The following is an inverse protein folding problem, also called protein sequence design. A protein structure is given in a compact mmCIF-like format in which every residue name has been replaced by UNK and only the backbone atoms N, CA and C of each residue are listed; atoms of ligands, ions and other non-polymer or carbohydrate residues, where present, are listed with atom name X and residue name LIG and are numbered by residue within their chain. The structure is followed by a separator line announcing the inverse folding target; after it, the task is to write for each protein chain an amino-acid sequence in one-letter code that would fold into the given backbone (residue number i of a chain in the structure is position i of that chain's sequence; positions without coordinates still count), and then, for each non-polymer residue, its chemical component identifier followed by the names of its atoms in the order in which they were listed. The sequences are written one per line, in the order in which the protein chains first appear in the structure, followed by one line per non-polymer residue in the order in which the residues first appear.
data_IF_530648935020
#
_entry.id   IF_530648935020
#
_cell.length_a   1.000
_cell.length_b   1.000
_cell.length_c   1.000
_cell.angle_alpha   90.00
_cell.angle_beta   90.00
_cell.angle_gamma   90.00
#
_symmetry.space_group_name_H-M   'P 1'
#
loop_
_entity.id
_entity.type
_entity.pdbx_description
1 polymer ?
#
# COMPACT_ATOMS: atom_id res chain seq x y z
N UNK A 1 -50.27 -4.92 13.05
CA UNK A 1 -49.06 -4.08 11.71
C UNK A 1 -47.79 -4.65 12.08
N UNK A 2 -47.73 -5.26 13.10
CA UNK A 2 -45.77 -5.90 13.06
C UNK A 2 -45.61 -6.67 12.12
N UNK A 3 -46.04 -7.85 11.52
CA UNK A 3 -45.38 -8.81 10.24
C UNK A 3 -44.95 -8.71 9.49
N UNK A 4 -45.22 -7.21 9.17
CA UNK A 4 -44.89 -7.12 7.47
C UNK A 4 -43.41 -6.42 8.06
N UNK A 5 -42.95 -5.59 8.78
CA UNK A 5 -41.29 -5.31 9.22
C UNK A 5 -40.59 -6.50 9.74
N UNK A 6 -41.33 -7.65 10.19
CA UNK A 6 -40.34 -8.52 10.65
C UNK A 6 -40.41 -9.47 9.31
N UNK A 7 -41.05 -9.42 8.37
CA UNK A 7 -40.49 -10.30 7.25
C UNK A 7 -39.86 -9.17 6.20
N UNK A 8 -39.69 -8.12 6.23
CA UNK A 8 -38.91 -7.32 5.21
C UNK A 8 -37.43 -7.28 6.19
N UNK A 9 -37.53 -7.09 7.52
CA UNK A 9 -36.24 -7.41 8.14
C UNK A 9 -35.24 -8.93 7.88
N UNK A 10 -36.34 -9.92 7.73
CA UNK A 10 -35.63 -11.12 7.72
C UNK A 10 -35.24 -11.01 6.21
N UNK A 11 -36.35 -11.23 5.07
CA UNK A 11 -35.47 -10.93 3.76
C UNK A 11 -34.41 -10.31 3.07
N UNK A 12 -34.18 -9.01 4.62
CA UNK A 12 -32.89 -7.78 3.91
C UNK A 12 -31.72 -8.80 4.93
N UNK A 13 -31.71 -9.54 5.63
CA UNK A 13 -30.61 -10.59 6.17
C UNK A 13 -30.35 -11.50 5.80
N UNK A 14 -31.44 -12.26 4.70
CA UNK A 14 -31.12 -13.40 4.55
C UNK A 14 -30.53 -13.16 2.86
N UNK A 15 -30.33 -11.94 2.11
CA UNK A 15 -30.10 -11.42 1.33
C UNK A 15 -28.64 -10.97 1.27
N UNK A 16 -28.63 -10.27 2.42
CA UNK A 16 -27.34 -10.19 2.45
C UNK A 16 -26.35 -11.14 3.43
N UNK A 17 -26.48 -12.33 3.95
CA UNK A 17 -25.58 -13.04 4.14
C UNK A 17 -25.81 -14.50 2.95
N UNK A 18 -26.44 -14.33 2.07
CA UNK A 18 -26.14 -14.56 0.68
C UNK A 18 -25.42 -14.16 -0.76
N UNK A 19 -25.42 -12.61 -0.07
CA UNK A 19 -24.36 -11.75 -0.93
C UNK A 19 -22.88 -12.35 -0.65
N UNK A 20 -22.65 -12.59 1.34
CA UNK A 20 -21.19 -12.91 1.41
C UNK A 20 -20.87 -14.22 1.40
N UNK A 21 -21.65 -14.96 1.42
CA UNK A 21 -21.48 -16.54 0.51
C UNK A 21 -21.05 -16.98 -0.33
N UNK A 22 -21.71 -15.95 -1.36
CA UNK A 22 -21.52 -15.75 -3.05
C UNK A 22 -20.05 -15.45 -3.11
N UNK A 23 -20.06 -14.25 -2.20
CA UNK A 23 -18.93 -13.64 -2.29
C UNK A 23 -17.36 -14.58 -1.88
N UNK A 24 -17.40 -15.32 -1.07
CA UNK A 24 -16.47 -16.43 -0.58
C UNK A 24 -16.50 -17.53 -1.32
N UNK A 25 -17.57 -17.67 -1.72
CA UNK A 25 -17.46 -18.96 -3.14
C UNK A 25 -16.75 -18.56 -4.28
N UNK A 26 -16.58 -17.09 -4.92
CA UNK A 26 -16.16 -16.70 -5.87
C UNK A 26 -14.73 -16.89 -5.50
N UNK A 27 -14.30 -16.16 -4.17
CA UNK A 27 -12.73 -16.08 -3.66
C UNK A 27 -12.36 -17.84 -3.38
N UNK A 28 -12.99 -18.59 -2.94
CA UNK A 28 -12.57 -19.89 -3.08
C UNK A 28 -12.22 -20.68 -4.29
N UNK A 29 -13.53 -20.35 -5.14
CA UNK A 29 -13.14 -20.93 -6.63
C UNK A 29 -11.92 -19.93 -7.61
N UNK A 30 -11.70 -19.09 -7.20
CA UNK A 30 -10.75 -17.94 -7.72
C UNK A 30 -8.91 -18.49 -6.88
N UNK A 31 -9.57 -19.29 -5.69
CA UNK A 31 -8.19 -19.94 -4.97
C UNK A 31 -7.90 -20.91 -5.84
N UNK A 32 -8.67 -22.03 -6.24
CA UNK A 32 -8.75 -23.34 -6.95
C UNK A 32 -8.47 -22.88 -8.46
N UNK A 33 -8.74 -22.01 -9.03
CA UNK A 33 -8.66 -21.41 -10.23
C UNK A 33 -7.07 -21.40 -10.60
N UNK A 34 -6.17 -20.30 -9.21
CA UNK A 34 -5.02 -20.09 -10.05
C UNK A 34 -4.13 -21.80 -9.78
N UNK A 35 -4.63 -22.52 -8.93
CA UNK A 35 -3.52 -23.77 -8.89
C UNK A 35 -3.39 -24.58 -10.56
N UNK A 36 -4.59 -24.12 -11.36
CA UNK A 36 -4.53 -24.83 -12.80
C UNK A 36 -4.63 -23.88 -14.10
N UNK A 37 -4.38 -22.69 -13.76
CA UNK A 37 -4.33 -21.40 -14.19
C UNK A 37 -3.00 -21.42 -15.55
N UNK A 38 -2.42 -22.36 -15.88
CA UNK A 38 -1.15 -22.21 -16.42
C UNK A 38 -1.65 -22.23 -18.35
N UNK A 39 -2.35 -22.34 -18.30
CA UNK A 39 -3.67 -22.38 -20.04
C UNK A 39 -3.25 -20.85 -20.66
N UNK A 40 -3.66 -20.13 -19.39
CA UNK A 40 -4.00 -18.73 -19.20
C UNK A 40 -2.64 -17.63 -19.83
N UNK A 41 -1.27 -18.32 -19.23
CA UNK A 41 -0.14 -17.83 -19.76
C UNK A 41 0.14 -17.56 -20.88
N UNK A 42 0.76 -16.74 -21.68
CA UNK A 42 1.52 -16.91 -23.31
C UNK A 42 3.19 -17.45 -22.59
N UNK A 43 3.54 -17.61 -21.70
CA UNK A 43 4.97 -17.56 -21.34
C UNK A 43 4.86 -19.06 -20.86
N UNK A 44 5.94 -19.60 -21.35
CA UNK A 44 6.01 -21.03 -20.75
C UNK A 44 5.96 -21.77 -19.00
N UNK A 45 5.05 -22.55 -18.60
CA UNK A 45 5.31 -22.69 -17.41
C UNK A 45 5.87 -23.84 -16.96
N UNK A 46 6.21 -24.44 -16.37
CA UNK A 46 7.02 -25.36 -16.29
C UNK A 46 6.53 -25.43 -14.51
N UNK A 47 6.59 -26.74 -14.09
CA UNK A 47 6.23 -27.25 -13.02
C UNK A 47 7.74 -28.43 -12.56
N UNK A 48 8.74 -27.83 -11.10
CA UNK A 48 9.34 -28.55 -11.16
C UNK A 48 8.83 -29.96 -10.41
N UNK A 49 9.64 -31.05 -10.81
CA UNK A 49 9.00 -32.33 -10.44
C UNK A 49 10.19 -32.88 -9.25
N UNK A 50 11.76 -32.91 -9.76
CA UNK A 50 12.97 -33.59 -9.30
C UNK A 50 13.90 -32.76 -9.25
N UNK A 51 14.90 -32.36 -8.16
CA UNK A 51 15.97 -31.54 -7.74
C UNK A 51 17.03 -32.28 -7.34
N UNK A 52 18.02 -31.98 -7.95
CA UNK A 52 18.98 -32.52 -7.49
C UNK A 52 20.22 -31.70 -7.23
N UNK A 53 20.45 -31.68 -6.01
CA UNK A 53 21.34 -30.05 -5.47
C UNK A 53 23.01 -30.50 -4.97
N UNK A 54 23.92 -30.10 -5.21
CA UNK A 54 24.98 -29.87 -5.20
C UNK A 54 25.83 -28.93 -4.47
N UNK A 55 27.00 -29.23 -3.94
CA UNK A 55 27.42 -28.14 -3.17
C UNK A 55 28.54 -27.83 -3.95
N UNK A 56 28.86 -26.58 -4.65
CA UNK A 56 30.16 -26.65 -5.13
C UNK A 56 30.91 -26.26 -4.37
N UNK A 57 30.95 -24.86 -3.66
CA UNK A 57 32.12 -23.95 -3.25
C UNK A 57 31.43 -23.34 -2.15
N UNK A 58 33.01 -22.58 -1.12
CA UNK A 58 32.06 -21.10 -0.71
C UNK A 58 33.05 -20.16 -1.25
N UNK A 59 32.36 -19.11 -1.01
CA UNK A 59 32.82 -17.67 -1.74
C UNK A 59 33.11 -17.23 -0.17
N UNK A 60 34.06 -16.09 -0.28
CA UNK A 60 33.49 -14.89 0.85
C UNK A 60 33.75 -13.79 -0.28
N UNK A 61 32.69 -13.19 0.10
CA UNK A 61 32.41 -11.52 -0.31
C UNK A 61 33.94 -10.85 0.19
N UNK A 62 34.39 -10.10 -0.91
CA UNK A 62 35.63 -9.75 -0.68
C UNK A 62 35.54 -8.71 0.76
N UNK A 63 34.76 -7.95 0.69
CA UNK A 63 34.71 -6.91 1.97
C UNK A 63 34.53 -7.18 3.06
N UNK A 64 33.78 -8.50 3.47
CA UNK A 64 32.90 -8.35 4.77
C UNK A 64 33.11 -10.09 5.50
N UNK A 65 34.40 -10.79 4.79
CA UNK A 65 34.30 -11.94 5.36
C UNK A 65 33.13 -13.23 5.41
N UNK A 66 32.43 -12.48 4.77
CA UNK A 66 30.65 -13.71 4.81
C UNK A 66 31.36 -15.07 3.84
N UNK A 67 31.38 -15.99 4.28
CA UNK A 67 31.08 -17.04 3.78
C UNK A 67 30.05 -17.53 3.03
N UNK A 68 29.56 -16.94 1.50
CA UNK A 68 28.09 -17.58 0.91
C UNK A 68 28.54 -19.17 0.18
N UNK A 69 27.98 -20.06 0.43
CA UNK A 69 27.73 -21.16 0.48
C UNK A 69 27.12 -21.29 -1.21
N UNK A 70 27.66 -21.58 -2.57
CA UNK A 70 27.23 -21.68 -3.89
C UNK A 70 26.64 -23.33 -3.79
N UNK A 71 25.79 -23.06 -4.14
CA UNK A 71 24.69 -24.61 -4.78
C UNK A 71 24.50 -24.73 -6.19
N UNK A 72 24.61 -25.94 -6.86
CA UNK A 72 23.87 -26.43 -8.04
C UNK A 72 23.00 -27.30 -8.20
N UNK A 73 21.41 -26.24 -8.68
CA UNK A 73 20.34 -27.47 -8.58
C UNK A 73 20.42 -27.91 -10.29
N UNK A 74 20.44 -29.10 -10.23
CA UNK A 74 19.97 -30.02 -11.40
C UNK A 74 18.69 -30.10 -11.51
N UNK A 75 17.40 -29.53 -12.15
CA UNK A 75 15.66 -29.46 -11.65
C UNK A 75 15.59 -29.71 -13.03
N UNK A 76 14.43 -31.15 -13.19
CA UNK A 76 14.05 -31.78 -14.21
C UNK A 76 12.40 -30.97 -13.75
N UNK A 77 11.87 -30.56 -14.97
CA UNK A 77 10.49 -29.69 -14.50
C UNK A 77 9.77 -30.16 -15.89
N UNK A 78 8.34 -30.52 -15.49
CA UNK A 78 7.32 -30.59 -16.55
C UNK A 78 6.25 -29.65 -17.23
N UNK A 79 6.64 -29.12 -18.86
CA UNK A 79 6.00 -27.82 -19.22
C UNK A 79 4.81 -28.14 -18.80
N UNK A 80 3.73 -27.51 -18.71
CA UNK A 80 2.56 -27.18 -17.97
C UNK A 80 1.16 -26.60 -19.35
N UNK A 81 2.24 -25.94 -20.28
CA UNK A 81 1.71 -25.38 -21.49
C UNK A 81 2.07 -25.60 -22.45
N UNK A 82 1.46 -24.06 -23.48
CA UNK A 82 2.00 -24.22 -24.97
C UNK A 82 2.32 -25.28 -25.82
N UNK A 83 2.80 -25.16 -26.78
CA UNK A 83 3.00 -26.41 -27.91
C UNK A 83 3.78 -27.50 -27.53
N UNK A 84 4.40 -27.27 -26.03
CA UNK A 84 5.49 -28.16 -25.60
C UNK A 84 5.38 -28.62 -24.45
N UNK A 85 3.78 -28.68 -24.11
CA UNK A 85 3.01 -29.38 -22.69
C UNK A 85 3.23 -30.86 -22.76
N UNK A 86 3.41 -31.06 -21.17
CA UNK A 86 4.13 -32.19 -21.06
C UNK A 86 5.42 -32.99 -21.15
N UNK A 87 6.49 -32.10 -22.01
CA UNK A 87 7.91 -32.58 -22.13
C UNK A 87 8.33 -32.58 -20.92
N UNK A 88 9.47 -32.97 -20.79
CA UNK A 88 10.61 -32.89 -19.54
C UNK A 88 11.34 -31.80 -19.89
N UNK A 89 11.82 -31.54 -19.15
CA UNK A 89 13.20 -30.41 -19.71
C UNK A 89 13.55 -29.97 -18.09
N UNK A 90 15.24 -30.28 -18.78
CA UNK A 90 16.56 -30.13 -17.45
C UNK A 90 16.70 -28.97 -17.01
N UNK A 91 17.00 -28.03 -16.23
CA UNK A 91 17.41 -26.54 -15.93
C UNK A 91 18.51 -26.55 -15.07
N UNK A 92 19.48 -25.77 -15.64
CA UNK A 92 20.66 -26.06 -14.59
C UNK A 92 20.20 -24.35 -13.25
N UNK A 93 19.90 -24.38 -12.22
CA UNK A 93 20.06 -23.41 -11.49
C UNK A 93 21.74 -22.84 -10.51
N UNK A 94 21.64 -22.34 -10.74
CA UNK A 94 23.16 -21.85 -9.61
C UNK A 94 22.64 -20.66 -8.63
N UNK A 95 22.61 -20.75 -7.13
CA UNK A 95 22.49 -20.05 -6.17
C UNK A 95 23.19 -19.95 -5.29
N UNK A 96 23.03 -19.01 -4.27
CA UNK A 96 24.09 -18.44 -3.27
C UNK A 96 23.24 -18.28 -2.37
N UNK A 97 23.50 -18.70 -0.96
CA UNK A 97 22.66 -19.30 -0.25
C UNK A 97 22.84 -17.68 0.94
N UNK A 98 22.07 -16.98 0.79
CA UNK A 98 21.38 -16.02 1.35
C UNK A 98 21.64 -14.25 0.26
N UNK A 99 21.51 -14.78 -0.71
CA UNK A 99 21.89 -13.70 -1.91
C UNK A 99 20.49 -13.51 -2.67
N UNK A 100 20.18 -12.60 -2.87
CA UNK A 100 18.69 -11.79 -3.18
C UNK A 100 18.39 -12.46 -4.58
N UNK A 101 19.36 -12.03 -5.68
CA UNK A 101 19.30 -12.47 -6.87
C UNK A 101 19.23 -13.60 -7.10
N UNK A 102 19.67 -14.54 -6.53
CA UNK A 102 19.42 -16.11 -6.98
C UNK A 102 18.82 -16.37 -5.65
N UNK A 103 17.92 -17.63 -6.58
CA UNK A 103 16.64 -18.40 -6.03
C UNK A 103 17.18 -19.66 -5.84
N UNK A 104 16.79 -20.13 -4.69
CA UNK A 104 16.64 -22.11 -4.18
C UNK A 104 15.34 -22.17 -4.38
N UNK A 105 15.00 -23.20 -5.52
CA UNK A 105 13.52 -24.01 -5.65
C UNK A 105 13.24 -25.03 -5.27
N UNK A 106 12.40 -25.44 -4.83
CA UNK A 106 11.94 -26.46 -4.51
C UNK A 106 10.93 -27.78 -5.66
N UNK A 107 10.84 -28.25 -4.75
CA UNK A 107 9.90 -29.65 -5.89
C UNK A 107 8.29 -29.25 -5.41
N UNK A 108 7.84 -29.45 -6.83
CA UNK A 108 6.26 -28.53 -6.76
C UNK A 108 6.24 -27.39 -7.27
N UNK A 109 7.30 -26.35 -7.25
CA UNK A 109 6.87 -25.24 -7.75
C UNK A 109 6.70 -24.98 -9.37
N UNK A 110 5.88 -23.87 -9.61
CA UNK A 110 5.52 -23.35 -10.74
C UNK A 110 6.29 -21.99 -11.09
N UNK A 111 7.25 -22.70 -11.66
CA UNK A 111 8.40 -21.36 -13.04
C UNK A 111 7.76 -20.79 -14.27
N UNK A 112 8.09 -19.56 -14.53
CA UNK A 112 8.70 -19.03 -16.28
C UNK A 112 9.58 -19.60 -16.54
N UNK A 113 9.64 -20.02 -17.81
CA UNK A 113 10.83 -20.59 -18.14
C UNK A 113 11.17 -20.07 -19.69
N UNK A 114 12.03 -20.02 -19.82
CA UNK A 114 13.03 -19.54 -21.57
C UNK A 114 13.26 -20.86 -21.84
N UNK A 115 12.69 -21.22 -23.02
CA UNK A 115 13.15 -22.22 -23.85
C UNK A 115 14.11 -21.94 -25.16
N UNK A 116 15.29 -22.19 -25.30
CA UNK A 116 16.56 -22.12 -26.85
C UNK A 116 16.28 -23.73 -27.71
N UNK A 117 15.00 -23.47 -28.52
CA UNK A 117 14.63 -24.45 -29.99
C UNK A 117 15.59 -24.14 -30.74
N UNK A 118 16.09 -25.31 -31.37
CA UNK A 118 16.63 -25.32 -32.31
C UNK A 118 16.00 -26.57 -33.42
N UNK A 119 15.42 -26.52 -34.22
CA UNK A 119 14.57 -27.72 -34.96
C UNK A 119 13.89 -28.47 -34.36
N UNK A 120 13.08 -27.76 -33.76
CA UNK A 120 11.69 -28.47 -32.33
C UNK A 120 12.47 -29.42 -31.76
N UNK A 121 14.03 -29.25 -31.37
CA UNK A 121 14.78 -30.25 -29.80
C UNK A 121 14.68 -28.67 -29.15
N UNK A 122 14.43 -28.89 -27.87
CA UNK A 122 14.86 -28.17 -26.51
C UNK A 122 16.05 -28.28 -26.04
N UNK A 123 17.04 -27.86 -26.91
CA UNK A 123 18.24 -27.45 -26.26
C UNK A 123 18.97 -27.26 -24.81
N UNK A 124 18.26 -26.03 -24.35
CA UNK A 124 18.52 -25.16 -23.02
C UNK A 124 17.33 -24.80 -22.62
N UNK A 125 16.84 -24.03 -21.65
CA UNK A 125 15.44 -23.85 -20.68
C UNK A 125 16.52 -23.08 -19.19
N UNK A 126 15.82 -21.89 -19.35
CA UNK A 126 16.79 -20.91 -18.26
C UNK A 126 15.20 -20.27 -17.62
N UNK A 127 14.81 -20.60 -16.10
CA UNK A 127 14.32 -19.99 -15.45
C UNK A 127 14.34 -18.28 -15.72
N UNK A 128 13.08 -17.83 -16.46
CA UNK A 128 12.83 -16.47 -15.65
C UNK A 128 12.26 -15.50 -14.69
N UNK A 129 11.55 -16.35 -13.59
CA UNK A 129 11.09 -16.39 -12.37
C UNK A 129 10.12 -16.89 -11.85
N UNK A 130 9.34 -17.13 -10.78
CA UNK A 130 9.11 -17.74 -9.99
C UNK A 130 7.17 -17.36 -10.23
N UNK A 131 6.00 -18.60 -10.39
CA UNK A 131 4.63 -18.24 -10.65
C UNK A 131 4.34 -18.03 -9.23
N UNK A 132 4.12 -16.92 -8.79
CA UNK A 132 3.26 -16.12 -7.64
C UNK A 132 2.19 -16.23 -7.44
N UNK A 133 1.79 -16.18 -8.41
CA UNK A 133 -0.15 -15.63 -8.59
C UNK A 133 -0.59 -16.02 -7.94
N UNK A 134 -0.56 -17.58 -7.23
CA UNK A 134 -1.46 -18.33 -6.36
C UNK A 134 -1.15 -18.36 -4.57
N UNK A 135 -0.14 -17.85 -4.41
CA UNK A 135 0.21 -17.18 -2.68
C UNK A 135 -0.60 -15.35 -3.25
N UNK A 136 -0.23 -14.73 -3.91
CA UNK A 136 -0.86 -13.22 -4.24
C UNK A 136 -2.53 -13.64 -3.95
N UNK A 137 -2.94 -14.55 -4.59
CA UNK A 137 -4.29 -14.90 -4.58
C UNK A 137 -5.15 -15.30 -3.27
N UNK A 138 -4.08 -16.12 -3.03
CA UNK A 138 -4.51 -16.21 -1.68
C UNK A 138 -4.54 -15.21 -0.24
N UNK A 139 -3.14 -14.90 -0.60
CA UNK A 139 -3.07 -13.39 0.54
C UNK A 139 -4.26 -12.27 0.50
N UNK A 140 -4.83 -12.12 -1.28
CA UNK A 140 -5.65 -11.27 -0.89
C UNK A 140 -6.84 -11.52 -0.68
N UNK A 141 -7.13 -12.73 -1.34
CA UNK A 141 -8.25 -13.17 -0.53
C UNK A 141 -9.13 -13.22 0.59
N UNK A 142 -8.09 -14.13 1.63
CA UNK A 142 -7.86 -13.95 2.93
C UNK A 142 -7.96 -12.12 3.45
N UNK A 143 -7.45 -11.34 3.14
CA UNK A 143 -7.44 -10.10 3.29
C UNK A 143 -8.74 -9.94 3.22
N UNK A 144 -9.13 -10.09 2.09
CA UNK A 144 -11.28 -9.79 2.01
C UNK A 144 -11.94 -10.43 2.73
N UNK A 145 -11.92 -11.39 2.83
CA UNK A 145 -12.13 -12.62 4.26
C UNK A 145 -12.60 -11.83 5.33
N UNK A 146 -11.54 -11.35 6.32
CA UNK A 146 -10.99 -10.38 6.89
C UNK A 146 -11.64 -9.66 7.08
N UNK A 147 -11.52 -8.67 6.44
CA UNK A 147 -12.09 -7.12 6.25
C UNK A 147 -13.33 -7.25 5.94
N UNK A 148 -14.00 -8.04 5.35
CA UNK A 148 -15.72 -8.60 4.99
C UNK A 148 -16.50 -8.87 6.35
N UNK A 149 -15.80 -10.06 6.99
CA UNK A 149 -16.06 -10.56 8.54
C UNK A 149 -15.80 -9.26 9.53
N UNK A 150 -15.38 -8.60 9.74
CA UNK A 150 -15.47 -7.35 10.90
C UNK A 150 -15.85 -6.11 10.10
N UNK A 151 -16.04 -5.82 8.80
CA UNK A 151 -16.22 -4.49 8.35
C UNK A 151 -17.64 -4.56 7.90
N UNK A 152 -17.93 -5.68 7.58
CA UNK A 152 -19.18 -5.85 6.55
C UNK A 152 -19.24 -5.23 5.38
N UNK A 153 -20.57 -4.92 4.73
CA UNK A 153 -19.85 -3.55 3.78
C UNK A 153 -18.96 -2.70 3.77
N UNK A 154 -18.79 -1.98 5.16
CA UNK A 154 -18.07 -1.00 4.49
C UNK A 154 -16.22 -1.24 4.61
N UNK A 155 -16.11 -3.03 5.14
CA UNK A 155 -14.93 -3.51 4.31
C UNK A 155 -15.05 -3.39 3.35
N UNK A 156 -15.85 -4.03 2.86
CA UNK A 156 -16.08 -4.42 1.45
C UNK A 156 -16.11 -2.53 0.09
N UNK A 157 -16.63 -2.01 0.50
CA UNK A 157 -15.99 -0.68 0.32
C UNK A 157 -14.88 -0.21 0.54
N UNK A 158 -14.34 -0.43 1.50
CA UNK A 158 -12.59 0.15 1.91
C UNK A 158 -12.04 -0.97 0.93
N UNK A 159 -11.85 -1.95 0.44
CA UNK A 159 -11.10 -2.80 -0.84
C UNK A 159 -11.26 -1.88 -2.15
N UNK A 160 -12.48 -1.97 -2.04
CA UNK A 160 -12.76 -0.95 -3.68
C UNK A 160 -12.12 0.25 -3.54
N UNK A 161 -11.73 0.98 -2.53
CA UNK A 161 -11.33 2.29 -2.43
C UNK A 161 -9.89 1.98 -2.63
N UNK A 162 -9.09 0.59 -2.16
CA UNK A 162 -7.63 0.69 -2.27
C UNK A 162 -7.89 0.52 -4.01
N UNK A 163 -8.42 -0.25 -4.43
CA UNK A 163 -8.30 -0.58 -6.35
C UNK A 163 -8.42 0.82 -6.58
N UNK A 164 -9.84 1.51 -6.16
CA UNK A 164 -9.61 2.61 -6.94
C UNK A 164 -8.33 4.00 -7.11
N UNK A 165 -8.00 3.67 -5.62
CA UNK A 165 -6.55 4.12 -5.60
C UNK A 165 -5.35 3.46 -6.61
N UNK A 166 -5.15 2.58 -6.71
CA UNK A 166 -3.79 2.08 -7.48
C UNK A 166 -4.46 2.28 -8.89
N UNK A 167 -5.51 2.48 -9.64
CA UNK A 167 -6.09 2.77 -10.78
C UNK A 167 -5.60 4.62 -10.87
N UNK A 168 -6.11 5.56 -9.56
CA UNK A 168 -5.41 6.78 -9.75
C UNK A 168 -4.17 6.46 -9.61
N UNK A 169 -3.08 5.90 -9.12
CA UNK A 169 -1.59 5.75 -8.93
C UNK A 169 -1.30 5.91 -10.62
N UNK A 170 -1.96 5.18 -11.11
CA UNK A 170 -1.59 4.19 -12.41
C UNK A 170 -1.85 5.19 -13.61
N UNK A 171 -2.97 6.44 -13.41
CA UNK A 171 -3.22 7.98 -13.86
C UNK A 171 -2.29 8.34 -13.74
N UNK A 172 -1.48 8.79 -12.71
CA UNK A 172 -0.29 9.73 -12.32
C UNK A 172 0.66 9.55 -12.86
N UNK A 173 1.31 8.10 -13.05
CA UNK A 173 2.06 7.42 -13.86
C UNK A 173 2.50 7.50 -15.16
N UNK A 174 1.25 7.67 -15.89
CA UNK A 174 0.92 7.63 -16.98
C UNK A 174 1.28 8.89 -17.25
N UNK A 175 0.54 10.11 -16.85
CA UNK A 175 0.70 11.19 -17.39
C UNK A 175 2.24 12.25 -17.31
N UNK A 176 3.05 11.61 -15.68
CA UNK A 176 3.45 12.12 -15.93
C UNK A 176 5.03 11.31 -17.06
N UNK A 177 4.87 10.38 -17.71
CA UNK A 177 5.59 9.97 -18.37
C UNK A 177 5.00 10.70 -20.17
N UNK A 178 4.11 11.68 -19.64
CA UNK A 178 3.92 12.47 -21.00
C UNK A 178 4.49 13.91 -20.74
N UNK A 179 5.32 14.13 -19.34
CA UNK A 179 5.82 15.84 -19.19
C UNK A 179 5.02 16.02 -18.50
N UNK A 180 3.96 16.29 -18.06
CA UNK A 180 2.96 16.69 -17.11
C UNK A 180 3.46 16.85 -15.49
N UNK A 181 3.42 18.02 -14.85
CA UNK A 181 4.23 17.99 -13.60
C UNK A 181 3.26 17.08 -12.26
N UNK A 182 4.89 16.00 -11.66
CA UNK A 182 4.86 15.37 -10.96
C UNK A 182 3.71 15.71 -9.73
N UNK A 183 4.58 16.83 -8.88
CA UNK A 183 4.20 17.28 -8.12
C UNK A 183 2.35 17.87 -8.15
N UNK A 184 1.96 18.53 -9.18
CA UNK A 184 0.55 18.78 -9.55
C UNK A 184 -0.42 17.23 -9.60
N UNK A 185 -0.02 16.42 -10.58
CA UNK A 185 -0.73 15.07 -10.81
C UNK A 185 -0.97 14.08 -9.43
N UNK A 186 -0.26 14.55 -8.36
CA UNK A 186 0.06 13.87 -6.65
C UNK A 186 -1.03 14.04 -5.98
N UNK A 187 -0.76 15.78 -5.88
CA UNK A 187 -1.81 16.47 -5.23
C UNK A 187 -3.33 15.97 -6.04
N UNK A 188 -3.53 16.74 -7.29
CA UNK A 188 -5.01 16.32 -7.63
C UNK A 188 -5.18 15.30 -7.51
N UNK A 189 -4.55 14.06 -7.30
CA UNK A 189 -4.85 12.30 -7.25
C UNK A 189 -5.20 12.28 -5.79
N UNK A 190 -4.75 12.78 -4.93
CA UNK A 190 -4.48 12.70 -3.51
C UNK A 190 -5.90 13.48 -3.04
N UNK A 191 -6.65 14.75 -3.89
CA UNK A 191 -7.51 15.28 -3.72
C UNK A 191 -8.76 14.43 -3.83
N UNK A 192 -8.54 13.87 -5.03
CA UNK A 192 -9.74 12.78 -5.91
C UNK A 192 -9.89 11.49 -4.98
N UNK A 193 -8.84 11.07 -4.24
CA UNK A 193 -8.28 9.47 -3.78
C UNK A 193 -8.79 10.06 -2.57
N UNK A 194 -8.84 11.15 -1.22
CA UNK A 194 -9.68 11.53 -0.18
C UNK A 194 -11.22 11.19 -0.51
N UNK A 195 -11.57 12.24 -1.50
CA UNK A 195 -12.81 12.40 -2.39
C UNK A 195 -13.70 10.93 -2.21
N UNK A 196 -13.16 9.96 -3.02
CA UNK A 196 -13.39 8.73 -3.44
C UNK A 196 -13.16 7.74 -2.11
N UNK A 197 -12.61 7.92 -0.91
CA UNK A 197 -12.57 7.07 -0.33
C UNK A 197 -13.45 7.15 1.02
N UNK A 198 -13.43 8.53 1.54
CA UNK A 198 -13.69 8.31 2.39
C UNK A 198 -15.71 8.30 1.84
N UNK A 199 -16.06 9.14 1.00
CA UNK A 199 -17.69 8.97 0.16
C UNK A 199 -18.23 7.48 0.04
N UNK A 200 -17.37 6.56 -0.55
CA UNK A 200 -17.50 5.32 -0.35
C UNK A 200 -17.58 4.57 0.74
N UNK A 201 -17.00 4.53 1.81
CA UNK A 201 -16.47 3.77 3.24
C UNK A 201 -17.91 4.75 3.97
N UNK A 202 -17.83 6.22 3.82
CA UNK A 202 -18.38 6.82 5.29
C UNK A 202 -20.48 6.95 4.15
N UNK A 203 -20.54 6.79 3.34
CA UNK A 203 -21.66 7.54 2.35
C UNK A 203 -21.67 9.15 2.35
N UNK A 204 -22.39 9.28 1.68
CA UNK A 204 -22.67 11.04 1.57
C UNK A 204 -23.53 11.55 2.94
N UNK A 205 -23.00 12.04 3.66
CA UNK A 205 -23.51 12.29 4.71
C UNK A 205 -22.40 14.13 5.22
N UNK A 206 -23.34 14.58 6.34
CA UNK A 206 -23.06 15.63 6.54
C UNK A 206 -21.12 15.53 7.43
N UNK A 207 -21.10 14.65 7.88
CA UNK A 207 -19.59 14.11 8.85
C UNK A 207 -18.76 14.52 7.58
N UNK A 208 -19.05 12.86 6.88
CA UNK A 208 -18.62 13.15 5.39
C UNK A 208 -17.55 14.12 4.68
N UNK A 209 -18.85 14.91 4.27
CA UNK A 209 -18.74 16.18 3.48
C UNK A 209 -17.48 16.88 4.53
N UNK A 210 -17.93 17.35 5.72
CA UNK A 210 -17.19 17.86 6.12
C UNK A 210 -15.60 17.09 6.70
N UNK A 211 -15.48 16.04 6.81
CA UNK A 211 -14.10 15.11 6.71
C UNK A 211 -13.22 15.67 5.64
N UNK A 212 -14.29 15.89 4.10
CA UNK A 212 -13.52 15.60 2.92
C UNK A 212 -13.26 17.33 2.74
N UNK A 213 -13.80 18.02 3.33
CA UNK A 213 -13.52 19.60 3.08
C UNK A 213 -11.98 19.84 4.12
N UNK A 214 -12.44 18.82 5.64
CA UNK A 214 -10.88 19.26 6.22
C UNK A 214 -9.91 18.56 6.15
N UNK A 215 -9.82 17.56 5.37
CA UNK A 215 -8.71 16.55 4.38
C UNK A 215 -8.22 17.44 3.08
N UNK A 216 -8.91 18.12 2.58
CA UNK A 216 -8.58 18.54 1.10
C UNK A 216 -7.90 19.86 2.00
N UNK A 217 -7.93 19.98 3.08
CA UNK A 217 -7.16 21.45 3.24
C UNK A 217 -6.07 21.67 4.00
N UNK A 218 -6.25 20.33 4.81
CA UNK A 218 -4.95 19.80 5.39
C UNK A 218 -4.20 18.99 4.60
N UNK A 219 -4.41 18.45 3.24
CA UNK A 219 -3.39 18.43 2.14
C UNK A 219 -2.65 19.29 1.47
N UNK A 220 -3.81 20.31 1.40
CA UNK A 220 -3.00 21.74 0.82
C UNK A 220 -2.41 22.67 1.43
N UNK A 221 -2.27 22.76 3.34
CA UNK A 221 -1.35 22.87 3.87
C UNK A 221 -0.11 22.56 4.18
N UNK A 222 -0.50 21.26 4.47
CA UNK A 222 1.13 20.06 4.16
C UNK A 222 1.59 20.29 2.80
N UNK A 223 0.83 20.41 1.61
CA UNK A 223 1.86 20.91 0.67
C UNK A 223 2.57 22.35 0.54
N UNK A 224 1.79 23.27 0.82
CA UNK A 224 2.45 24.52 1.31
C UNK A 224 3.68 24.33 2.34
N UNK A 225 3.49 23.89 2.84
CA UNK A 225 4.37 24.04 4.23
C UNK A 225 5.73 22.85 3.37
N UNK A 226 5.23 21.82 2.52
CA UNK A 226 6.56 21.05 1.98
C UNK A 226 7.22 21.91 1.46
N UNK A 227 6.69 23.24 0.24
CA UNK A 227 7.30 23.91 -0.51
C UNK A 227 7.93 25.20 0.04
N UNK A 228 7.63 25.65 1.15
CA UNK A 228 8.17 26.39 2.25
C UNK A 228 9.72 25.98 2.54
N UNK A 229 9.25 24.92 3.34
CA UNK A 229 10.44 24.42 3.90
C UNK A 229 11.78 23.98 2.81
N UNK A 230 11.46 23.54 1.71
CA UNK A 230 12.21 23.44 0.87
C UNK A 230 13.13 24.61 0.06
N UNK A 231 12.38 25.97 0.06
CA UNK A 231 12.54 26.47 -0.41
C UNK A 231 13.53 27.81 0.47
N UNK A 232 13.00 27.53 1.75
CA UNK A 232 13.92 27.75 2.47
C UNK A 232 15.12 27.56 3.28
N UNK A 233 15.11 25.94 3.22
CA UNK A 233 16.63 25.31 3.60
C UNK A 233 17.64 25.88 1.83
N UNK A 234 17.24 26.31 0.89
CA UNK A 234 17.75 26.22 -0.58
C UNK A 234 18.51 24.96 -0.32
N UNK A 235 17.62 23.74 -0.65
CA UNK A 235 18.66 22.50 -0.35
C UNK A 235 19.61 22.03 0.63
N UNK A 236 20.04 22.75 1.30
CA UNK A 236 21.11 22.53 2.18
C UNK A 236 20.19 21.86 3.49
N UNK A 237 20.82 20.51 4.13
CA UNK A 237 20.63 20.00 4.75
C UNK A 237 19.70 18.96 4.30
N UNK A 238 19.19 18.73 3.06
CA UNK A 238 17.87 17.47 2.73
C UNK A 238 19.03 16.86 1.54
N UNK A 239 19.57 16.05 2.32
CA UNK A 239 20.15 15.10 1.52
C UNK A 239 19.64 13.98 0.11
N UNK A 240 18.87 15.25 -1.04
CA UNK A 240 18.18 14.67 -2.11
C UNK A 240 19.38 13.42 -2.64
N UNK A 241 20.57 13.52 -2.52
CA UNK A 241 21.55 12.38 -3.22
C UNK A 241 21.49 11.31 -2.42
N UNK A 242 20.95 10.88 -1.44
CA UNK A 242 20.76 9.78 -0.97
C UNK A 242 19.29 9.21 -1.22
N UNK A 243 18.47 9.76 -1.77
CA UNK A 243 17.54 9.02 -2.45
C UNK A 243 17.72 7.77 -3.11
N UNK A 244 17.09 6.77 -2.99
CA UNK A 244 17.11 5.63 -3.75
C UNK A 244 17.21 5.35 -5.30
N UNK A 245 16.79 6.27 -5.53
CA UNK A 245 16.55 6.37 -7.39
C UNK A 245 17.01 7.58 -7.58
N UNK A 246 18.51 8.33 -8.18
CA UNK A 246 18.89 9.45 -8.02
C UNK A 246 18.01 10.17 -9.69
N UNK A 247 16.43 9.94 -9.28
CA UNK A 247 15.65 10.24 -10.71
C UNK A 247 15.44 12.38 -10.54
N UNK A 248 15.35 12.57 -11.78
CA UNK A 248 15.20 14.31 -11.88
C UNK A 248 13.70 14.12 -12.54
N UNK A 249 12.78 15.35 -12.03
CA UNK A 249 13.33 15.95 -10.65
C UNK A 249 12.65 15.53 -9.33
N UNK A 250 13.71 15.65 -8.38
CA UNK A 250 13.91 14.77 -7.32
C UNK A 250 12.96 15.55 -6.06
N UNK A 251 12.99 17.07 -6.33
CA UNK A 251 12.19 18.04 -5.52
C UNK A 251 10.38 17.52 -5.78
N UNK A 252 9.85 17.60 -7.14
CA UNK A 252 8.70 16.86 -7.17
C UNK A 252 8.69 15.42 -6.77
N UNK A 253 9.57 14.43 -6.93
CA UNK A 253 9.30 13.54 -5.75
C UNK A 253 9.03 13.42 -4.42
N UNK A 254 10.01 14.30 -3.78
CA UNK A 254 9.98 14.14 -2.27
C UNK A 254 8.58 14.94 -1.82
N UNK A 255 8.50 15.97 -3.02
CA UNK A 255 6.57 16.57 -2.37
C UNK A 255 5.61 15.61 -2.63
N UNK A 256 5.63 14.76 -3.62
CA UNK A 256 4.43 13.72 -3.72
C UNK A 256 4.69 13.00 -2.98
N UNK A 257 5.66 12.68 -2.41
CA UNK A 257 6.07 11.18 -1.18
C UNK A 257 5.20 11.66 -0.17
N UNK A 258 5.80 12.81 0.52
CA UNK A 258 4.98 13.49 1.75
C UNK A 258 3.52 13.81 0.87
N UNK A 259 2.90 14.51 0.24
CA UNK A 259 0.97 14.49 -0.10
C UNK A 259 0.60 13.21 -0.01
N UNK A 260 1.31 11.78 -0.86
CA UNK A 260 0.68 10.95 -0.86
C UNK A 260 0.93 9.89 0.86
N UNK A 261 1.94 9.85 1.64
CA UNK A 261 2.12 9.33 2.57
C UNK A 261 1.42 9.51 3.42
N UNK A 262 1.12 11.06 3.60
CA UNK A 262 0.12 12.08 4.56
C UNK A 262 -1.43 11.70 4.65
N UNK A 263 -1.83 11.30 3.35
CA UNK A 263 -3.03 11.56 2.92
C UNK A 263 -4.31 10.37 3.54
N UNK A 264 -3.44 9.06 4.04
CA UNK A 264 -4.00 7.98 4.93
C UNK A 264 -4.46 8.98 6.68
N UNK A 265 -3.28 9.06 6.53
CA UNK A 265 -3.40 9.64 8.51
C UNK A 265 -4.18 10.83 8.20
N UNK A 266 -3.94 12.01 7.17
CA UNK A 266 -4.53 13.14 7.13
C UNK A 266 -6.12 12.99 7.19
N UNK A 267 -6.80 11.46 6.02
CA UNK A 267 -8.26 11.33 6.06
C UNK A 267 -8.54 10.73 7.62
N UNK A 268 -7.55 10.07 8.07
CA UNK A 268 -8.19 8.98 9.10
C UNK A 268 -8.78 10.32 10.52
N UNK A 269 -7.67 11.09 10.38
CA UNK A 269 -8.28 11.97 11.51
C UNK A 269 -9.25 13.43 11.13
N UNK A 270 -9.70 13.15 9.90
CA UNK A 270 -10.52 14.23 9.51
C UNK A 270 -11.54 13.56 9.73
N UNK A 271 -11.91 12.37 9.78
CA UNK A 271 -12.93 11.23 9.67
C UNK A 271 -13.05 11.38 10.76
N UNK A 272 -12.35 10.86 11.93
CA UNK A 272 -12.45 10.78 13.40
C UNK A 272 -13.29 11.34 13.74
N UNK A 273 -12.52 12.72 13.68
CA UNK A 273 -13.25 14.17 14.74
C UNK A 273 -14.21 14.80 14.10
N UNK A 274 -14.29 14.17 12.63
CA UNK A 274 -15.52 14.80 11.81
C UNK A 274 -17.13 14.19 12.45
N UNK A 275 -16.81 12.72 12.56
CA UNK A 275 -17.53 11.55 13.00
C UNK A 275 -17.94 11.65 14.55
N UNK A 276 -16.91 11.87 15.35
CA UNK A 276 -17.21 11.94 17.01
C UNK A 276 -17.98 13.17 17.35
N UNK A 277 -17.22 14.21 16.92
CA UNK A 277 -18.65 15.71 16.76
C UNK A 277 -20.07 15.54 16.37
N UNK A 278 -19.79 15.31 15.12
CA UNK A 278 -21.41 15.02 15.02
C UNK A 278 -22.06 13.74 15.53
N UNK A 279 -21.61 12.53 16.27
CA UNK A 279 -22.34 11.75 16.89
C UNK A 279 -22.25 12.80 18.46
N UNK A 280 -21.51 13.47 19.04
CA UNK A 280 -21.67 14.41 20.31
C UNK A 280 -22.78 14.95 20.00
N UNK A 281 -22.77 16.11 19.24
CA UNK A 281 -24.18 16.57 18.76
C UNK A 281 -25.51 16.21 18.47
N UNK A 282 -25.33 14.86 17.80
CA UNK A 282 -26.52 13.98 17.73
C UNK A 282 -27.70 13.79 19.10
N UNK A 283 -26.22 12.87 19.74
CA UNK A 283 -26.46 13.12 21.19
C UNK A 283 -27.19 13.80 22.18
N UNK A 284 -26.53 15.01 22.11
CA UNK A 284 -27.31 16.55 22.62
C UNK A 284 -26.60 17.54 22.25
N UNK A 285 -28.20 18.10 21.94
CA UNK A 285 -28.34 19.31 20.64
C UNK A 285 -28.28 20.47 21.84
N UNK A 286 -28.33 20.27 22.83
CA UNK A 286 -27.59 21.94 23.63
C UNK A 286 -26.38 21.85 24.06
N UNK A 287 -25.38 21.29 23.33
CA UNK A 287 -23.93 21.50 23.63
C UNK A 287 -23.36 22.91 23.52
N UNK A 288 -22.58 23.29 24.34
CA UNK A 288 -21.75 24.57 23.80
C UNK A 288 -21.13 24.62 23.09
N UNK A 289 -20.75 25.48 21.78
CA UNK A 289 -19.50 25.31 21.37
C UNK A 289 -17.95 25.35 22.19
N UNK A 290 -17.94 25.64 22.96
CA UNK A 290 -16.45 26.08 23.95
C UNK A 290 -16.75 24.25 24.75
N UNK A 291 -17.60 23.41 25.03
CA UNK A 291 -17.74 21.72 25.46
C UNK A 291 -17.11 21.20 23.46
N UNK A 292 -17.75 21.61 22.79
CA UNK A 292 -17.42 21.18 21.67
C UNK A 292 -15.69 20.89 21.09
N UNK A 293 -15.54 22.06 21.40
CA UNK A 293 -14.10 22.33 20.80
C UNK A 293 -13.16 22.06 21.90
N UNK A 294 -13.88 21.67 23.02
CA UNK A 294 -12.92 20.85 23.96
C UNK A 294 -12.84 19.49 24.00
N UNK A 295 -13.95 19.01 23.60
CA UNK A 295 -14.34 17.79 22.90
C UNK A 295 -13.71 17.25 21.61
N UNK A 296 -13.51 17.91 20.57
CA UNK A 296 -12.66 18.13 19.53
C UNK A 296 -10.41 17.89 19.96
N UNK A 297 -10.27 18.93 20.73
CA UNK A 297 -9.41 18.96 21.61
C UNK A 297 -8.50 17.82 21.81
N UNK A 298 -9.92 16.91 22.71
CA UNK A 298 -9.11 16.03 23.51
C UNK A 298 -9.14 14.88 22.69
N UNK A 299 -10.42 14.76 21.93
CA UNK A 299 -10.34 13.31 20.45
C UNK A 299 -9.09 13.91 20.03
N UNK A 300 -8.50 15.03 18.98
CA UNK A 300 -7.59 15.14 18.24
C UNK A 300 -6.17 14.81 19.02
N UNK A 301 -6.49 15.06 20.37
CA UNK A 301 -4.94 14.94 21.08
C UNK A 301 -4.56 13.36 21.63
N UNK A 302 -5.68 12.38 21.29
CA UNK A 302 -5.45 11.45 22.09
C UNK A 302 -4.86 10.73 20.69
N UNK A 303 -5.43 11.00 19.34
CA UNK A 303 -5.42 9.92 17.99
C UNK A 303 -4.19 10.77 17.36
N UNK A 304 -3.76 12.13 17.91
CA UNK A 304 -2.20 12.57 17.30
C UNK A 304 -1.13 11.74 17.29
N UNK A 305 -0.99 11.29 18.77
CA UNK A 305 -0.09 10.57 19.12
C UNK A 305 0.39 9.40 18.23
N UNK A 306 -0.42 8.36 17.90
CA UNK A 306 -0.63 7.27 17.54
C UNK A 306 -0.43 7.66 16.23
N UNK A 307 -1.19 8.55 15.37
CA UNK A 307 -1.16 8.70 13.81
C UNK A 307 0.48 9.40 13.68
N UNK A 308 1.18 10.16 14.72
CA UNK A 308 2.63 11.05 14.18
C UNK A 308 3.54 9.42 14.07
N UNK A 309 3.47 8.48 15.45
CA UNK A 309 4.29 7.49 15.34
C UNK A 309 3.55 6.20 14.01
N UNK A 310 3.14 6.51 13.90
CA UNK A 310 2.82 5.45 12.69
C UNK A 310 3.17 6.08 11.58
N UNK A 311 3.12 7.45 10.88
CA UNK A 311 3.42 8.11 9.75
C UNK A 311 5.23 7.77 10.42
N UNK A 312 5.47 8.14 11.30
CA UNK A 312 7.42 8.22 11.54
C UNK A 312 7.55 6.87 11.39
N UNK A 313 7.01 5.46 11.63
CA UNK A 313 7.80 4.51 10.93
C UNK A 313 7.13 3.86 10.01
N UNK A 314 6.31 5.02 9.31
CA UNK A 314 5.95 4.60 7.94
C UNK A 314 7.34 4.38 6.98
N UNK A 315 7.57 5.99 7.27
CA UNK A 315 8.85 6.44 6.60
C UNK A 315 10.13 5.97 6.38
N UNK A 316 10.70 5.74 7.83
CA UNK A 316 11.66 5.13 8.28
C UNK A 316 11.59 3.65 7.90
N UNK A 317 10.34 2.57 7.55
CA UNK A 317 10.22 0.94 7.43
C UNK A 317 11.24 1.07 6.28
N UNK A 318 10.75 1.93 5.15
CA UNK A 318 11.30 2.14 4.02
C UNK A 318 12.85 2.23 3.54
N UNK A 319 13.54 2.63 4.44
CA UNK A 319 15.08 3.29 4.95
C UNK A 319 15.53 1.98 5.47
N UNK A 320 15.09 1.13 5.94
CA UNK A 320 15.91 -0.01 6.76
C UNK A 320 16.71 -0.49 6.23
N UNK A 321 16.36 -1.21 4.82
CA UNK A 321 17.13 -1.71 4.15
C UNK A 321 18.69 -1.30 4.03
N UNK A 322 18.39 -0.23 2.98
CA UNK A 322 19.57 0.32 3.01
C UNK A 322 20.42 0.88 4.39
N UNK A 323 19.56 1.22 5.29
CA UNK A 323 20.85 1.66 6.48
C UNK A 323 21.32 0.45 7.13
N UNK A 324 20.93 -1.00 6.86
CA UNK A 324 21.60 -2.32 7.32
C UNK A 324 22.48 -2.55 6.48
N UNK A 325 22.19 -2.40 5.26
CA UNK A 325 23.77 -2.67 3.90
C UNK A 325 24.52 -1.63 4.04
N UNK A 326 24.50 0.07 4.97
CA UNK A 326 25.14 0.78 5.10
C UNK A 326 26.09 0.76 6.36
N UNK A 327 25.50 -0.21 7.17
CA UNK A 327 25.84 -0.11 8.64
C UNK A 327 26.84 -1.14 8.12
N UNK A 328 26.61 -2.35 7.42
CA UNK A 328 27.40 -3.73 7.25
C UNK A 328 28.48 -2.96 7.00
N UNK A 329 28.78 -2.11 5.68
CA UNK A 329 29.84 -1.67 5.24
C UNK A 329 30.34 -0.45 6.04
N UNK A 330 30.03 -1.12 7.22
CA UNK A 330 31.17 -0.34 8.35
C UNK A 330 31.16 1.39 8.54
N UNK A 331 29.83 2.07 8.04
CA UNK A 331 29.50 3.26 7.80
C UNK A 331 28.90 3.55 9.29
N UNK A 332 29.29 4.43 9.98
CA UNK A 332 28.84 4.84 11.47
C UNK A 332 27.30 4.91 11.20
N UNK A 333 26.79 4.82 12.83
CA UNK A 333 25.17 5.14 13.38
C UNK A 333 25.44 6.70 13.52
N UNK A 334 25.78 7.63 13.31
CA UNK A 334 25.82 8.72 13.37
C UNK A 334 26.23 9.44 11.87
N UNK A 335 27.45 8.87 11.09
CA UNK A 335 26.39 9.69 9.30
C UNK A 335 25.39 8.84 8.94
N UNK A 336 24.89 7.64 9.27
CA UNK A 336 23.66 6.81 8.65
C UNK A 336 22.42 8.15 9.27
N UNK A 337 22.37 8.21 10.38
CA UNK A 337 21.28 9.45 10.81
C UNK A 337 21.10 10.65 10.17
N UNK A 338 22.48 11.03 10.25
CA UNK A 338 22.68 12.49 9.47
C UNK A 338 22.70 12.44 7.89
N UNK A 339 22.81 11.11 7.24
CA UNK A 339 23.00 11.35 5.66
C UNK A 339 21.62 10.68 4.84
N UNK A 340 20.97 9.67 5.47
CA UNK A 340 19.97 8.60 5.21
C UNK A 340 18.89 8.72 6.17
N UNK A 341 19.00 9.11 6.91
CA UNK A 341 17.39 9.14 7.83
C UNK A 341 16.99 10.75 7.77
N UNK A 342 17.89 11.55 7.52
CA UNK A 342 17.45 13.38 7.03
C UNK A 342 16.42 13.47 6.59
N UNK A 343 15.72 12.54 5.27
CA UNK A 343 15.10 13.35 4.55
C UNK A 343 13.57 12.59 4.53
N UNK A 344 13.59 10.83 5.62
CA UNK A 344 12.59 10.65 6.00
C UNK A 344 12.01 11.11 7.39
N UNK A 345 13.06 11.78 8.19
CA UNK A 345 13.10 12.94 9.15
C UNK A 345 11.89 13.72 9.11
N UNK A 346 12.52 14.52 8.05
CA UNK A 346 11.87 15.49 7.33
C UNK A 346 10.60 15.64 6.42
N UNK A 347 10.09 14.67 5.86
CA UNK A 347 8.86 13.78 5.32
C UNK A 347 8.03 13.80 6.86
N UNK A 348 8.42 13.23 7.97
CA UNK A 348 7.87 12.43 9.45
C UNK A 348 7.06 14.04 9.84
N UNK A 349 7.88 14.58 9.91
CA UNK A 349 8.39 16.24 10.21
C UNK A 349 6.91 16.76 9.96
N UNK A 350 7.28 16.65 8.40
CA UNK A 350 6.18 17.81 7.82
C UNK A 350 4.52 17.17 8.00
N UNK A 351 4.65 15.88 7.47
CA UNK A 351 3.58 15.09 7.28
C UNK A 351 2.92 15.07 9.06
N UNK A 352 3.67 15.06 9.93
CA UNK A 352 3.17 15.48 11.32
C UNK A 352 2.40 16.71 11.74
N UNK A 353 2.87 18.28 11.35
CA UNK A 353 2.78 19.02 11.29
C UNK A 353 1.39 19.22 10.25
N UNK A 354 1.27 18.52 9.53
CA UNK A 354 0.07 18.80 8.61
C UNK A 354 -1.42 17.53 9.60
N UNK A 355 -1.05 16.88 10.05
CA UNK A 355 -1.63 15.99 10.75
C UNK A 355 -2.24 17.24 12.10
N UNK A 356 -1.54 17.54 12.70
CA UNK A 356 -2.10 18.82 13.97
C UNK A 356 -2.78 19.31 13.09
N UNK A 357 -2.07 20.11 11.87
CA UNK A 357 -3.44 21.17 11.84
C UNK A 357 -4.63 20.79 11.03
N UNK A 358 -4.78 19.66 10.40
CA UNK A 358 -6.17 19.22 10.03
C UNK A 358 -7.26 18.73 11.19
N UNK A 359 -6.81 18.64 12.84
CA UNK A 359 -7.11 18.73 13.96
C UNK A 359 -8.25 19.83 13.94
N UNK A 360 -7.08 20.60 13.71
CA UNK A 360 -8.10 22.36 14.24
C UNK A 360 -8.91 23.12 12.86
N UNK A 361 -8.52 22.28 11.93
CA UNK A 361 -9.31 22.58 10.44
C UNK A 361 -10.70 21.62 10.95
N UNK A 362 -10.38 20.13 11.00
CA UNK A 362 -11.69 19.52 11.28
C UNK A 362 -12.32 19.93 12.55
N UNK A 363 -11.98 20.45 13.61
CA UNK A 363 -12.92 20.81 14.41
C UNK A 363 -13.87 22.02 14.02
N UNK A 364 -13.23 22.84 13.11
CA UNK A 364 -13.42 24.23 12.81
C UNK A 364 -14.85 23.88 11.58
N UNK A 365 -14.31 23.05 10.74
CA UNK A 365 -15.28 22.85 9.47
C UNK A 365 -16.72 22.14 9.74
N UNK A 366 -16.19 21.08 11.02
CA UNK A 366 -17.87 20.29 11.57
C UNK A 366 -18.36 21.25 12.15
N UNK A 367 -17.62 22.25 13.19
CA UNK A 367 -19.08 23.21 13.87
C UNK A 367 -19.39 23.98 13.15
N UNK A 368 -18.88 24.41 12.11
CA UNK A 368 -19.38 25.84 11.23
C UNK A 368 -20.73 25.22 9.67
N UNK A 369 -20.42 23.75 9.73
CA UNK A 369 -21.44 22.98 8.47
C UNK A 369 -22.24 22.61 9.84
N UNK A 370 -22.27 22.75 10.73
CA UNK A 370 -23.54 22.67 12.04
C UNK A 370 -24.16 23.41 12.30
N UNK A 371 -23.35 24.28 12.48
CA UNK A 371 -24.04 26.19 12.93
C UNK A 371 -25.05 26.32 11.84
N UNK A 372 -24.56 26.01 10.62
CA UNK A 372 -25.02 26.20 9.22
C UNK A 372 -26.59 25.49 9.06
N UNK A 373 -26.53 24.67 9.73
CA UNK A 373 -27.90 23.47 9.72
C UNK A 373 -29.09 23.79 10.97
N UNK A 374 -28.53 24.20 12.04
CA UNK A 374 -29.59 24.96 13.09
C UNK A 374 -30.37 26.20 12.94
N UNK A 375 -29.80 27.01 11.93
CA UNK A 375 -30.23 28.44 11.27
C UNK A 375 -31.32 28.09 9.98
N UNK A 376 -30.93 27.07 9.52
CA UNK A 376 -32.32 26.39 8.54
C UNK A 376 -33.38 25.87 9.20
N UNK A 377 -33.29 25.63 10.25
CA UNK A 377 -34.15 25.07 10.61
C UNK A 377 -35.35 25.60 11.86
#
# INVERSE_FOLDING_TARGET
MNNGCYLVKKNKITKTKFFYATLYLILLIGIVFTLNNSFLYKKTIAKIIAIDETYIKDTEDGNYGCKTAIYEQNIKAIIKNTQYKDRVITIKNTYHKGEVYTQRYHKNDEVFVSLNITKDDIKKAHIEGYKRDKYIVILTSLFIIIITIIGKSKGLLSFISVIANIFLFNIVIYFNAKGISLILLSFVSALLSCTICLTLVSGFNKKTISAIISSCCGLTITMLISLIVIHISNYNGLRFDQMELLTRPYEGIFISEIIMGGLGAIMDIAITISSSLNEIIEKNNQITLKELITSGKNIGRDVTSTMINVLFFTYICGAIPNLVLYFKNGISISSLINEFISLEMARALIGGIGICITIIISIFITILLYKRSLNHE
#
